data_IF_855791639092
#
_entry.id   IF_855791639092
#
_cell.length_a   1.000
_cell.length_b   1.000
_cell.length_c   1.000
_cell.angle_alpha   90.00
_cell.angle_beta   90.00
_cell.angle_gamma   90.00
#
_symmetry.space_group_name_H-M   'P 1'
#
loop_
_entity.id
_entity.type
_entity.pdbx_description
1 polymer ?
#
# COMPACT_ATOMS: atom_id res chain seq x y z
N UNK A 1 4.80 8.76 -14.57
CA UNK A 1 3.58 8.37 -14.65
C UNK A 1 3.41 7.59 -15.74
N UNK A 2 3.57 6.35 -15.81
CA UNK A 2 3.47 5.23 -16.73
C UNK A 2 2.11 5.02 -17.34
N UNK A 3 1.99 3.43 -18.45
CA UNK A 3 0.71 3.14 -18.85
C UNK A 3 0.00 2.58 -17.97
N UNK A 4 0.36 1.59 -16.82
CA UNK A 4 -0.08 1.03 -15.93
C UNK A 4 -0.29 2.00 -14.64
N UNK A 5 0.29 3.14 -13.97
CA UNK A 5 -0.58 3.98 -13.36
C UNK A 5 -1.52 4.86 -13.88
N UNK A 6 -1.73 5.08 -14.78
CA UNK A 6 -2.75 5.73 -15.98
C UNK A 6 -3.66 5.20 -15.79
N UNK A 7 -3.88 3.82 -16.42
CA UNK A 7 -4.66 2.76 -17.08
C UNK A 7 -5.19 2.36 -15.52
N UNK A 8 -4.56 2.03 -14.44
CA UNK A 8 -4.68 1.45 -12.91
C UNK A 8 -5.68 2.65 -12.30
N UNK A 9 -5.38 3.63 -12.35
CA UNK A 9 -6.27 4.84 -11.58
C UNK A 9 -7.17 4.83 -12.46
N UNK A 10 -7.26 4.69 -13.41
CA UNK A 10 -8.65 5.01 -14.39
C UNK A 10 -9.78 4.10 -13.79
N UNK A 11 -9.25 2.82 -14.14
CA UNK A 11 -9.93 1.56 -13.94
C UNK A 11 -10.41 1.50 -12.52
N UNK A 12 -9.56 1.94 -11.37
CA UNK A 12 -9.63 1.59 -9.63
C UNK A 12 -10.80 2.64 -9.50
N UNK A 13 -10.47 3.80 -10.22
CA UNK A 13 -11.52 4.85 -9.50
C UNK A 13 -12.63 4.76 -10.28
N UNK A 14 -12.77 4.32 -11.23
CA UNK A 14 -14.03 4.18 -11.80
C UNK A 14 -14.72 2.84 -11.36
N UNK A 15 -14.49 1.97 -10.18
CA UNK A 15 -15.09 1.28 -9.34
C UNK A 15 -16.44 2.01 -8.42
N UNK A 16 -16.15 3.43 -8.44
CA UNK A 16 -17.01 3.57 -7.51
C UNK A 16 -18.05 4.83 -8.19
N UNK A 17 -18.35 4.62 -9.39
CA UNK A 17 -19.37 4.57 -10.36
C UNK A 17 -20.51 3.48 -10.35
N UNK A 18 -20.11 2.25 -9.64
CA UNK A 18 -21.32 1.70 -9.63
C UNK A 18 -21.99 1.74 -8.19
N UNK A 19 -21.85 2.92 -7.45
CA UNK A 19 -22.19 3.04 -6.27
C UNK A 19 -24.13 4.53 -6.61
N UNK A 20 -25.11 3.43 -6.63
CA UNK A 20 -26.51 4.17 -7.20
C UNK A 20 -26.48 5.73 -6.90
N UNK A 21 -27.08 6.37 -8.06
CA UNK A 21 -27.34 7.70 -8.07
C UNK A 21 -26.15 8.80 -8.08
N UNK A 22 -25.06 8.44 -7.04
CA UNK A 22 -24.24 9.24 -6.83
C UNK A 22 -23.12 8.61 -7.34
N UNK A 23 -22.41 7.85 -7.69
CA UNK A 23 -21.32 6.97 -8.43
C UNK A 23 -20.53 8.14 -9.18
N UNK A 24 -21.28 8.53 -10.24
CA UNK A 24 -20.66 9.42 -11.15
C UNK A 24 -19.76 10.41 -11.23
N UNK A 25 -20.78 10.94 -9.97
CA UNK A 25 -20.57 12.11 -9.58
C UNK A 25 -19.44 12.17 -8.47
N UNK A 26 -18.98 11.12 -7.59
CA UNK A 26 -17.81 10.71 -6.72
C UNK A 26 -16.31 10.86 -7.98
N UNK A 27 -16.83 9.62 -9.09
CA UNK A 27 -15.57 9.53 -9.82
C UNK A 27 -15.08 10.98 -10.41
N UNK A 28 -15.84 11.77 -10.64
CA UNK A 28 -15.27 12.84 -12.07
C UNK A 28 -15.15 14.06 -10.89
N UNK A 29 -15.98 14.09 -9.12
CA UNK A 29 -15.32 14.44 -8.15
C UNK A 29 -13.35 14.36 -7.80
N UNK A 30 -12.98 12.64 -8.10
CA UNK A 30 -11.89 12.56 -7.08
C UNK A 30 -11.05 12.60 -8.61
N UNK A 31 -11.49 13.34 -10.00
CA UNK A 31 -10.44 12.71 -11.23
C UNK A 31 -10.62 14.50 -10.96
N UNK A 32 -11.35 15.52 -10.48
CA UNK A 32 -10.98 16.62 -10.53
C UNK A 32 -11.76 17.19 -12.54
N UNK A 33 -12.44 16.39 -12.94
CA UNK A 33 -12.66 16.68 -14.55
C UNK A 33 -13.84 15.16 -15.37
N UNK A 34 -13.50 15.25 -16.48
CA UNK A 34 -14.14 13.91 -17.31
C UNK A 34 -13.67 13.09 -17.20
N UNK A 35 -11.88 12.84 -17.05
CA UNK A 35 -11.38 11.70 -16.60
C UNK A 35 -9.99 11.98 -15.91
N UNK A 36 -8.99 10.89 -15.79
CA UNK A 36 -7.94 11.08 -15.13
C UNK A 36 -7.20 12.29 -16.01
N UNK A 37 -6.63 13.39 -15.77
CA UNK A 37 -5.45 14.40 -16.17
C UNK A 37 -4.81 14.82 -15.13
N UNK A 38 -4.07 15.92 -15.30
CA UNK A 38 -3.16 16.84 -14.43
C UNK A 38 -3.82 17.05 -13.06
N UNK A 39 -4.55 17.32 -13.14
CA UNK A 39 -5.65 17.75 -11.31
C UNK A 39 -5.79 17.03 -10.92
N UNK A 40 -6.17 15.86 -11.63
CA UNK A 40 -6.01 14.03 -10.64
C UNK A 40 -4.89 13.64 -10.11
N UNK A 41 -3.48 13.74 -10.69
CA UNK A 41 -2.37 13.53 -10.45
C UNK A 41 -1.56 14.40 -8.84
N UNK A 42 -2.16 16.08 -9.22
CA UNK A 42 -1.46 16.23 -8.26
C UNK A 42 -2.09 16.08 -6.85
N UNK A 43 -3.72 16.12 -6.93
CA UNK A 43 -4.05 15.88 -5.55
C UNK A 43 -3.70 14.13 -5.16
N UNK A 44 -3.55 13.47 -6.26
CA UNK A 44 -3.16 12.05 -5.77
C UNK A 44 -1.69 11.98 -5.41
N UNK A 45 -0.89 12.88 -5.52
CA UNK A 45 0.34 13.17 -4.92
C UNK A 45 0.25 13.76 -3.48
N UNK A 46 -0.29 14.85 -3.51
CA UNK A 46 -1.21 15.50 -2.06
C UNK A 46 -1.32 14.12 -1.02
N UNK A 47 -2.21 13.50 -1.45
CA UNK A 47 -3.38 12.66 -0.82
C UNK A 47 -1.53 11.19 -0.35
N UNK A 48 -1.52 11.14 -1.61
CA UNK A 48 0.02 9.55 -0.92
C UNK A 48 0.87 10.10 0.00
N UNK A 49 1.37 11.48 0.20
CA UNK A 49 2.01 12.32 1.21
C UNK A 49 1.67 12.59 2.09
N UNK A 50 0.50 12.84 1.97
CA UNK A 50 -0.18 13.15 3.43
C UNK A 50 -0.56 11.58 4.29
N UNK A 51 -1.31 10.64 3.40
CA UNK A 51 -1.73 9.09 3.52
C UNK A 51 -1.16 8.47 5.27
N UNK A 52 0.43 8.40 4.36
CA UNK A 52 1.80 7.49 5.48
C UNK A 52 1.57 7.86 6.63
N UNK A 53 1.37 9.42 6.98
CA UNK A 53 1.41 10.23 8.39
C UNK A 53 -0.12 9.85 8.70
N UNK A 54 -0.72 9.42 8.40
CA UNK A 54 -2.31 9.20 9.38
C UNK A 54 -2.00 7.68 9.52
N UNK A 55 -1.50 7.01 8.78
CA UNK A 55 -1.24 5.48 8.12
C UNK A 55 -0.59 4.99 10.56
N UNK A 56 1.16 6.42 10.09
CA UNK A 56 1.67 6.54 11.74
C UNK A 56 0.79 6.51 12.69
N UNK A 57 -0.06 7.85 12.75
CA UNK A 57 -1.13 7.93 13.98
C UNK A 57 -2.08 6.69 14.33
N UNK A 58 -2.57 6.19 13.50
CA UNK A 58 -3.42 4.93 13.48
C UNK A 58 -2.47 3.54 13.87
N UNK A 59 -1.17 3.46 13.83
CA UNK A 59 -0.72 2.42 14.45
C UNK A 59 -0.03 2.77 15.56
N UNK A 60 -0.04 3.92 16.15
CA UNK A 60 0.08 4.07 17.13
C UNK A 60 -1.33 4.14 18.23
N UNK A 61 -2.38 4.24 17.71
CA UNK A 61 -3.59 4.04 18.37
C UNK A 61 -3.89 2.41 18.35
N UNK A 62 -3.05 1.69 17.42
CA UNK A 62 -3.01 0.50 17.45
C UNK A 62 -2.46 -0.30 18.61
N UNK A 63 -0.94 0.01 18.41
CA UNK A 63 0.12 -0.28 19.43
C UNK A 63 -0.70 0.14 21.51
N UNK A 64 -1.31 1.12 21.04
CA UNK A 64 -2.19 1.51 22.55
C UNK A 64 -3.43 0.52 23.11
N UNK A 65 -3.83 -0.02 22.39
CA UNK A 65 -5.29 -0.49 22.13
C UNK A 65 -3.80 -2.08 22.53
N UNK A 66 -3.18 -2.25 21.92
CA UNK A 66 -2.05 -3.81 21.80
C UNK A 66 -1.82 -3.45 23.53
N UNK A 67 -1.10 -2.76 24.05
CA UNK A 67 -1.01 -2.47 25.36
C UNK A 67 -1.83 -2.68 26.34
N UNK A 68 -3.06 -2.51 26.03
CA UNK A 68 -4.34 -2.70 27.13
C UNK A 68 -4.11 -4.33 27.28
N UNK A 69 -4.22 -5.03 25.89
CA UNK A 69 -4.16 -6.56 26.46
C UNK A 69 -2.96 -7.44 26.30
N UNK A 70 -1.96 -6.58 25.59
CA UNK A 70 -0.81 -7.25 25.52
C UNK A 70 -0.75 -8.80 24.65
N UNK A 71 0.10 -8.99 24.00
CA UNK A 71 0.16 -9.90 22.82
C UNK A 71 -0.38 -11.04 23.21
N UNK A 72 -0.80 -12.01 22.45
CA UNK A 72 -1.28 -13.43 22.21
C UNK A 72 -0.36 -14.22 21.64
N UNK A 73 -0.39 -15.48 22.14
CA UNK A 73 1.24 -16.29 21.93
C UNK A 73 0.22 -18.00 20.96
N UNK A 74 0.79 -18.33 20.18
CA UNK A 74 0.66 -19.62 19.67
C UNK A 74 -0.47 -20.33 20.22
N UNK A 75 -0.45 -20.88 21.43
CA UNK A 75 -1.63 -21.45 21.93
C UNK A 75 -2.95 -21.25 21.98
N UNK A 76 -2.99 -19.63 22.07
CA UNK A 76 -4.60 -19.04 22.10
C UNK A 76 -4.60 -19.02 23.82
N UNK A 77 -3.39 -19.34 25.03
CA UNK A 77 -4.37 -19.55 25.70
C UNK A 77 -3.05 -18.31 27.07
N UNK A 78 -3.94 -17.87 27.98
CA UNK A 78 -3.53 -17.11 29.01
C UNK A 78 -1.85 -17.01 29.10
N UNK A 79 -1.15 -15.88 28.64
CA UNK A 79 0.46 -15.80 28.95
C UNK A 79 1.32 -15.10 30.07
N UNK A 80 0.17 -14.54 31.16
CA UNK A 80 0.31 -13.70 32.32
C UNK A 80 0.81 -14.78 33.17
N UNK A 81 1.31 -16.31 32.97
CA UNK A 81 2.01 -17.29 33.79
C UNK A 81 3.36 -17.21 33.92
N UNK A 82 3.60 -16.78 32.13
CA UNK A 82 5.27 -16.77 32.22
C UNK A 82 5.44 -15.85 30.92
N UNK A 83 5.23 -14.67 31.47
CA UNK A 83 5.67 -12.88 30.83
C UNK A 83 7.38 -13.19 30.81
N UNK A 84 8.16 -12.78 29.93
CA UNK A 84 9.45 -12.53 29.47
C UNK A 84 9.36 -10.82 29.26
N UNK A 85 10.29 -10.09 29.76
CA UNK A 85 10.47 -9.01 29.48
C UNK A 85 11.27 -8.73 28.11
N UNK A 86 10.57 -7.06 27.70
CA UNK A 86 10.76 -7.39 26.06
C UNK A 86 11.88 -6.79 25.64
N UNK A 87 12.87 -6.35 26.49
CA UNK A 87 14.47 -6.15 26.37
C UNK A 87 15.19 -7.31 27.87
N UNK A 88 15.85 -7.95 27.28
CA UNK A 88 16.92 -8.11 25.83
C UNK A 88 16.05 -8.88 24.86
N UNK A 89 15.00 -10.00 25.06
CA UNK A 89 14.63 -10.86 24.37
C UNK A 89 14.04 -10.62 22.73
N UNK A 90 13.21 -10.27 22.91
CA UNK A 90 12.38 -9.24 21.45
C UNK A 90 13.23 -8.17 20.98
N UNK A 91 14.14 -7.54 21.44
CA UNK A 91 14.75 -6.61 20.77
C UNK A 91 15.50 -7.45 20.27
N UNK A 92 16.30 -8.03 20.39
CA UNK A 92 17.64 -8.81 19.78
C UNK A 92 16.62 -10.00 19.01
N UNK A 93 15.80 -10.52 19.08
CA UNK A 93 14.61 -11.16 18.03
C UNK A 93 14.95 -10.53 16.88
N UNK A 94 14.09 -9.19 17.46
CA UNK A 94 13.48 -8.12 16.28
C UNK A 94 14.60 -7.70 15.27
N UNK A 95 15.80 -7.56 15.50
CA UNK A 95 16.78 -7.14 15.16
C UNK A 95 17.75 -8.09 14.02
N UNK A 96 17.33 -9.08 14.81
CA UNK A 96 17.38 -10.59 13.39
C UNK A 96 16.72 -10.31 11.95
N UNK A 97 15.63 -9.80 12.98
CA UNK A 97 14.29 -9.84 11.69
C UNK A 97 14.53 -8.57 10.60
N UNK A 98 14.96 -8.03 11.26
CA UNK A 98 15.20 -6.25 10.32
C UNK A 98 16.32 -6.79 9.31
N UNK A 99 17.20 -7.48 9.95
CA UNK A 99 18.52 -7.88 9.47
C UNK A 99 18.30 -8.30 8.11
N UNK A 100 17.33 -9.66 7.98
CA UNK A 100 16.74 -10.80 7.44
C UNK A 100 15.91 -9.73 6.43
N UNK A 101 15.18 -9.06 6.40
CA UNK A 101 14.32 -7.85 5.94
C UNK A 101 15.00 -7.12 5.21
N UNK A 102 16.61 -6.75 5.61
CA UNK A 102 16.95 -5.89 4.86
C UNK A 102 17.98 -5.84 4.32
N UNK A 103 18.55 -7.39 3.96
CA UNK A 103 19.23 -8.13 3.35
C UNK A 103 18.36 -8.59 2.32
N UNK A 104 17.27 -9.02 2.81
CA UNK A 104 16.37 -9.88 1.21
C UNK A 104 16.11 -8.23 0.61
N UNK A 105 15.34 -7.24 0.99
CA UNK A 105 15.09 -5.96 -0.03
C UNK A 105 16.65 -5.69 -1.07
N UNK A 106 17.49 -5.30 -0.05
CA UNK A 106 18.92 -5.28 -0.72
C UNK A 106 19.40 -5.90 -1.95
N UNK A 107 19.43 -7.35 -1.67
CA UNK A 107 19.58 -8.41 -2.49
C UNK A 107 18.54 -8.16 -3.84
N UNK A 108 17.09 -8.10 -3.81
CA UNK A 108 16.19 -7.36 -4.56
C UNK A 108 16.57 -6.05 -5.71
N UNK A 109 16.76 -5.02 -4.79
CA UNK A 109 17.37 -3.78 -5.19
C UNK A 109 18.67 -3.67 -6.27
N UNK A 110 19.67 -4.46 -5.78
CA UNK A 110 20.97 -4.62 -6.43
C UNK A 110 20.85 -5.46 -7.22
N UNK A 111 20.21 -6.63 -7.37
CA UNK A 111 20.34 -7.34 -8.65
C UNK A 111 18.75 -7.62 -9.34
N UNK A 112 17.88 -7.49 -9.44
CA UNK A 112 16.49 -7.41 -10.08
C UNK A 112 15.81 -6.42 -9.71
N UNK A 113 16.05 -5.26 -9.42
CA UNK A 113 15.47 -3.74 -9.05
C UNK A 113 13.76 -3.74 -9.99
N UNK A 114 13.99 -4.54 -10.95
CA UNK A 114 12.62 -4.58 -11.74
C UNK A 114 11.60 -6.12 -11.74
N UNK A 115 12.40 -6.91 -10.83
CA UNK A 115 11.20 -8.23 -11.05
C UNK A 115 9.78 -7.68 -9.99
N UNK A 116 10.06 -7.42 -9.08
CA UNK A 116 8.09 -6.83 -9.15
C UNK A 116 7.55 -6.04 -9.56
N UNK A 117 7.81 -5.33 -10.96
CA UNK A 117 7.39 -4.04 -11.72
C UNK A 117 7.02 -4.64 -13.28
N UNK A 118 6.02 -3.86 -13.24
CA UNK A 118 5.57 -3.97 -14.63
C UNK A 118 6.42 -2.64 -15.68
N UNK A 119 6.61 -3.80 -17.23
CA UNK A 119 7.51 -3.06 -18.18
C UNK A 119 6.20 -2.40 -18.80
N UNK A 120 5.27 -2.23 -18.82
CA UNK A 120 4.59 -1.12 -19.14
C UNK A 120 4.97 0.08 -18.37
N UNK A 121 4.89 0.04 -16.98
CA UNK A 121 5.21 1.75 -17.00
C UNK A 121 6.47 1.79 -16.57
N UNK A 122 7.16 1.81 -17.60
CA UNK A 122 8.49 2.39 -17.89
C UNK A 122 7.23 3.37 -19.33
N UNK A 123 6.49 3.20 -19.96
CA UNK A 123 6.02 3.94 -21.16
C UNK A 123 5.49 4.99 -20.67
N UNK A 124 5.35 6.33 -20.82
CA UNK A 124 4.64 7.59 -20.55
C UNK A 124 3.08 6.99 -21.20
N UNK A 125 2.28 7.38 -19.99
CA UNK A 125 0.66 7.17 -20.23
C UNK A 125 0.28 8.08 -21.68
N UNK A 126 -0.51 7.16 -22.18
CA UNK A 126 -0.96 7.32 -23.67
C UNK A 126 -2.48 6.79 -23.12
N UNK A 127 -3.60 8.00 -23.03
CA UNK A 127 -4.96 7.72 -22.82
C UNK A 127 -5.76 7.66 -23.82
N UNK A 128 -5.10 7.01 -25.25
CA UNK A 128 -6.08 6.72 -26.48
C UNK A 128 -5.30 5.28 -26.71
N UNK A 129 -4.16 4.50 -25.60
CA UNK A 129 -3.69 3.65 -26.28
C UNK A 129 -3.55 2.73 -24.60
N UNK A 130 -4.85 1.70 -24.61
CA UNK A 130 -4.99 0.50 -23.42
C UNK A 130 -3.67 -0.23 -23.62
N UNK A 131 -3.13 -0.11 -22.55
CA UNK A 131 -2.04 -1.45 -22.68
C UNK A 131 -2.92 -2.96 -22.74
N UNK A 132 -2.11 -4.06 -23.26
CA UNK A 132 -3.22 -5.50 -23.87
C UNK A 132 -3.74 -6.19 -22.70
N UNK A 133 -2.52 -5.86 -21.67
CA UNK A 133 -2.66 -6.88 -20.36
C UNK A 133 -2.36 -5.99 -19.15
N UNK A 134 -3.78 -4.74 -19.21
CA UNK A 134 -3.56 -4.19 -17.44
C UNK A 134 -4.08 -4.56 -16.56
N UNK A 135 -3.31 -4.99 -15.52
CA UNK A 135 -3.41 -5.16 -14.57
C UNK A 135 -2.82 -4.10 -13.11
N UNK A 136 -3.20 -4.82 -11.92
CA UNK A 136 -2.39 -4.13 -10.60
C UNK A 136 -0.98 -4.17 -10.35
N UNK A 137 -0.52 -3.96 -9.66
CA UNK A 137 0.88 -4.67 -9.05
C UNK A 137 0.39 -6.12 -8.21
N UNK A 138 1.81 -6.35 -8.14
CA UNK A 138 1.15 -8.21 -7.75
C UNK A 138 0.45 -8.61 -6.54
N UNK A 139 0.97 -7.46 -5.31
CA UNK A 139 -0.40 -7.34 -3.95
C UNK A 139 -1.60 -7.35 -3.77
N UNK A 140 -2.04 -6.87 -5.20
CA UNK A 140 -3.43 -6.95 -5.43
C UNK A 140 -4.09 -7.68 -6.51
N UNK A 141 -3.54 -8.73 -6.91
CA UNK A 141 -4.43 -9.64 -7.64
C UNK A 141 -4.99 -11.11 -7.49
N UNK A 142 -5.23 -11.26 -6.11
CA UNK A 142 -5.83 -11.98 -5.10
C UNK A 142 -7.68 -11.51 -5.59
#
# INVERSE_FOLDING_TARGET
>A
WGQMSFWGATVITNLLSAIPYMGNMIVQWLWGGFAVSNATLTRFFALHFLLPFIVAAMVMIHLLFLHQTGSNNPLGTNSNIDKSPFHPYFSLKDLVGFIILMMSLMILVLTNPYMLSDPDNFMPANPLVTPIHIQPEWYFLF
#
